data_IF_683269633910
#
_entry.id   IF_683269633910
#
_cell.length_a   1.000
_cell.length_b   1.000
_cell.length_c   1.000
_cell.angle_alpha   90.00
_cell.angle_beta   90.00
_cell.angle_gamma   90.00
#
_symmetry.space_group_name_H-M   'P 1'
#
loop_
_entity.id
_entity.type
_entity.pdbx_description
1 polymer ?
#
# COMPACT_ATOMS: atom_id res chain seq x y z
N UNK A 1 -34.94 5.34 2.86
CA UNK A 1 -33.62 5.14 2.04
C UNK A 1 -32.80 5.25 3.42
N UNK A 2 -32.75 4.18 3.90
CA UNK A 2 -31.79 3.57 5.02
C UNK A 2 -30.50 3.95 4.68
N UNK A 3 -29.98 4.89 5.38
CA UNK A 3 -28.38 5.25 4.96
C UNK A 3 -27.88 4.02 5.65
N UNK A 4 -26.99 3.27 5.05
CA UNK A 4 -26.30 2.48 5.50
C UNK A 4 -25.22 2.48 5.83
N UNK A 5 -25.72 3.13 6.81
CA UNK A 5 -23.96 3.58 7.74
C UNK A 5 -22.97 2.33 7.97
N UNK A 6 -21.93 2.19 6.86
CA UNK A 6 -20.94 1.27 7.43
C UNK A 6 -20.02 2.69 7.98
N UNK A 7 -19.47 2.23 9.26
CA UNK A 7 -18.66 2.93 9.91
C UNK A 7 -17.66 3.14 9.52
N UNK A 8 -17.19 3.47 8.02
CA UNK A 8 -15.59 3.65 7.79
C UNK A 8 -15.43 4.93 7.85
N UNK A 9 -16.05 5.89 8.81
CA UNK A 9 -15.58 7.29 9.23
C UNK A 9 -15.32 8.06 7.56
N UNK A 10 -16.41 7.74 6.51
CA UNK A 10 -16.58 8.00 5.46
C UNK A 10 -15.66 8.30 4.15
N UNK A 11 -14.45 7.38 4.92
CA UNK A 11 -12.99 7.25 3.96
C UNK A 11 -13.56 6.47 2.67
N UNK A 12 -13.59 6.34 1.45
CA UNK A 12 -13.83 5.98 0.14
C UNK A 12 -12.39 4.81 0.33
N UNK A 13 -12.91 3.51 -0.19
CA UNK A 13 -12.02 2.32 -0.83
C UNK A 13 -11.65 3.36 -1.70
N UNK A 14 -10.19 2.48 -2.62
CA UNK A 14 -9.87 2.78 -3.60
C UNK A 14 -9.51 1.31 -4.78
N UNK A 15 -8.77 0.82 -4.20
CA UNK A 15 -8.02 -0.78 -3.93
C UNK A 15 -8.45 -1.42 -3.17
N UNK A 16 -8.76 -2.32 -3.69
CA UNK A 16 -8.88 -3.59 -2.46
C UNK A 16 -8.25 -5.45 -2.71
N UNK A 17 -7.81 -6.06 -1.53
CA UNK A 17 -7.30 -7.48 -1.85
C UNK A 17 -8.45 -8.46 -1.00
N UNK A 18 -8.79 -9.11 -1.13
CA UNK A 18 -9.53 -10.49 -0.45
C UNK A 18 -8.32 -11.60 -0.41
N UNK A 19 -8.95 -12.29 1.03
CA UNK A 19 -8.34 -13.61 1.28
C UNK A 19 -9.51 -14.48 1.94
N UNK A 20 -9.31 -15.55 1.86
CA UNK A 20 -9.87 -16.64 3.20
C UNK A 20 -9.27 -17.36 3.79
N UNK A 21 -9.40 -16.59 5.27
CA UNK A 21 -8.84 -17.53 6.13
C UNK A 21 -9.50 -18.00 7.17
N UNK A 22 -9.67 -18.95 7.44
CA UNK A 22 -10.46 -20.02 8.90
C UNK A 22 -11.96 -19.78 8.14
N UNK A 23 -12.11 -20.04 6.85
CA UNK A 23 -13.50 -19.64 6.15
C UNK A 23 -14.15 -18.99 6.42
N UNK A 24 -13.65 -17.92 6.85
CA UNK A 24 -13.53 -16.09 6.41
C UNK A 24 -13.08 -15.96 5.33
N UNK A 25 -14.54 -14.70 4.74
CA UNK A 25 -13.50 -13.65 3.61
C UNK A 25 -13.06 -12.43 4.63
N UNK A 26 -12.26 -12.04 4.38
CA UNK A 26 -11.58 -10.84 4.38
C UNK A 26 -11.30 -9.74 3.34
N UNK A 27 -11.97 -8.38 3.29
CA UNK A 27 -11.63 -7.57 2.59
C UNK A 27 -10.98 -6.11 2.68
N UNK A 28 -9.56 -6.13 2.23
CA UNK A 28 -9.02 -4.85 2.75
C UNK A 28 -9.16 -4.01 1.64
N UNK A 29 -9.92 -2.33 2.13
CA UNK A 29 -9.41 -1.72 1.31
C UNK A 29 -9.05 -0.41 1.56
N UNK A 30 -7.72 -0.07 0.41
CA UNK A 30 -6.87 0.97 0.76
C UNK A 30 -8.13 2.74 0.30
N UNK A 31 -7.68 3.55 1.18
CA UNK A 31 -7.97 4.93 0.85
C UNK A 31 -7.20 5.37 0.11
N UNK A 32 -7.95 6.15 -0.94
CA UNK A 32 -6.89 7.48 -2.06
C UNK A 32 -6.64 8.42 -1.53
N UNK A 33 -7.35 9.05 -0.81
CA UNK A 33 -7.12 10.59 0.45
C UNK A 33 -6.82 10.50 1.60
N UNK A 34 -6.50 8.81 2.01
CA UNK A 34 -6.58 8.97 3.35
C UNK A 34 -5.20 7.86 3.69
N UNK A 35 -4.15 7.98 4.32
CA UNK A 35 -3.01 7.24 4.62
C UNK A 35 -3.35 5.70 5.38
N UNK A 36 -4.01 5.00 4.97
CA UNK A 36 -4.52 3.75 5.46
C UNK A 36 -5.40 2.90 4.53
N UNK A 37 -6.47 2.00 5.38
CA UNK A 37 -7.12 0.75 4.96
C UNK A 37 -8.04 0.32 5.69
N UNK A 38 -9.51 -0.06 4.98
CA UNK A 38 -10.58 -0.34 5.94
C UNK A 38 -10.24 -2.08 5.77
N UNK A 39 -10.63 -2.38 7.06
CA UNK A 39 -10.87 -3.95 6.86
C UNK A 39 -11.88 -5.07 7.11
N UNK A 40 -12.42 -5.40 6.29
CA UNK A 40 -14.22 -6.06 6.12
C UNK A 40 -14.47 -7.10 6.67
N UNK A 41 -15.29 -7.86 7.14
CA UNK A 41 -15.63 -9.32 7.34
C UNK A 41 -16.76 -9.32 6.09
N UNK A 42 -16.05 -9.63 4.78
CA UNK A 42 -17.42 -9.70 4.10
C UNK A 42 -17.96 -11.71 3.59
N UNK A 43 -17.73 -12.39 5.16
CA UNK A 43 -18.17 -13.65 4.70
C UNK A 43 -19.93 -13.72 4.60
N UNK A 44 -20.06 -13.20 4.88
CA UNK A 44 -21.74 -12.36 4.33
C UNK A 44 -21.96 -11.35 3.87
N UNK A 45 -21.74 -11.23 2.36
CA UNK A 45 -21.79 -10.56 1.34
C UNK A 45 -22.66 -10.12 1.54
N UNK A 46 -24.22 -10.04 1.33
CA UNK A 46 -25.71 -9.17 1.91
C UNK A 46 -25.28 -8.27 3.00
N UNK A 47 -24.17 -8.90 4.33
CA UNK A 47 -23.95 -7.75 5.43
C UNK A 47 -22.42 -8.16 5.89
N UNK A 48 -21.98 -7.56 5.29
CA UNK A 48 -20.30 -7.08 5.60
C UNK A 48 -20.54 -6.22 6.92
N UNK A 49 -19.44 -6.06 7.60
CA UNK A 49 -19.35 -5.55 8.45
C UNK A 49 -17.66 -5.63 8.58
N UNK A 50 -17.88 -4.08 8.93
CA UNK A 50 -16.65 -3.43 9.22
C UNK A 50 -15.82 -4.08 10.65
N UNK A 51 -14.30 -4.20 10.24
CA UNK A 51 -14.00 -5.04 11.62
C UNK A 51 -13.04 -3.23 12.37
N UNK A 52 -12.28 -2.73 11.41
CA UNK A 52 -11.23 -1.98 11.76
C UNK A 52 -11.26 -1.06 10.41
N UNK A 53 -10.64 0.48 10.84
CA UNK A 53 -9.72 1.29 10.37
C UNK A 53 -7.94 1.21 10.22
N UNK A 54 -7.33 0.84 9.86
CA UNK A 54 -5.92 0.82 9.69
C UNK A 54 -5.59 2.09 9.42
N UNK A 55 -4.43 2.47 10.05
CA UNK A 55 -3.89 3.56 9.73
C UNK A 55 -2.70 3.64 9.38
N UNK A 56 -2.50 3.62 8.18
CA UNK A 56 -0.73 4.06 7.29
C UNK A 56 -0.04 4.40 8.26
N UNK A 57 1.44 4.24 7.97
CA UNK A 57 2.74 5.12 8.38
C UNK A 57 2.69 6.61 8.27
N UNK A 58 2.66 7.14 9.32
CA UNK A 58 3.16 8.91 9.43
C UNK A 58 4.09 9.16 9.34
N UNK A 59 4.83 10.01 8.72
CA UNK A 59 6.01 10.39 8.86
C UNK A 59 5.91 12.05 9.24
N UNK A 60 5.83 12.51 10.32
CA UNK A 60 5.56 13.83 10.86
C UNK A 60 4.18 14.51 10.89
N UNK A 61 3.68 15.48 11.79
CA UNK A 61 2.68 15.84 11.52
C UNK A 61 1.23 15.77 10.30
N UNK A 62 2.00 16.04 9.57
CA UNK A 62 1.08 16.11 8.09
C UNK A 62 0.54 14.53 7.58
N UNK A 63 -0.85 14.56 8.02
CA UNK A 63 -1.51 13.11 7.52
C UNK A 63 -2.10 13.53 6.05
N UNK A 64 -2.38 14.36 5.85
CA UNK A 64 -3.04 14.64 4.96
C UNK A 64 -2.66 14.89 3.26
N UNK A 65 -1.49 14.55 3.42
CA UNK A 65 -0.44 14.35 1.81
C UNK A 65 -0.07 13.10 1.20
N UNK A 66 -0.33 11.63 2.32
CA UNK A 66 -0.09 10.55 1.83
C UNK A 66 -1.13 9.78 1.76
N UNK A 67 -1.12 9.58 0.13
CA UNK A 67 -2.22 8.10 -0.49
C UNK A 67 -1.90 7.28 -0.54
N UNK A 68 -2.52 5.63 0.02
CA UNK A 68 -2.25 4.40 -0.02
C UNK A 68 -3.17 3.52 -0.85
N UNK A 69 -2.87 4.22 -1.56
CA UNK A 69 -3.99 4.24 -3.07
C UNK A 69 -3.70 2.23 -3.72
N UNK A 70 -2.81 1.41 -3.36
CA UNK A 70 -2.71 0.16 -4.00
C UNK A 70 -2.25 -0.52 -2.84
N UNK A 71 -2.90 -2.34 -2.78
CA UNK A 71 -3.30 -2.83 -2.02
C UNK A 71 -3.21 -4.02 -3.04
N UNK A 72 -2.15 -5.19 -2.53
CA UNK A 72 -1.78 -6.54 -2.98
C UNK A 72 -2.06 -7.41 -1.92
N UNK A 73 -2.78 -8.61 -2.08
CA UNK A 73 -2.18 -9.97 -1.27
C UNK A 73 -2.37 -11.34 -2.02
N UNK A 74 -1.25 -11.78 -1.72
CA UNK A 74 -0.93 -13.37 -1.88
C UNK A 74 -0.27 -14.11 -0.83
N UNK A 75 0.00 -15.24 -0.89
CA UNK A 75 0.20 -16.03 0.32
C UNK A 75 0.29 -15.88 1.90
N UNK A 76 -0.86 -14.98 2.10
CA UNK A 76 -0.52 -14.28 3.55
C UNK A 76 -0.11 -13.55 3.73
N UNK A 77 0.50 -13.02 2.79
CA UNK A 77 1.54 -11.51 2.83
C UNK A 77 0.51 -10.48 1.57
N UNK A 78 0.45 -9.43 2.84
CA UNK A 78 -0.43 -8.24 2.20
C UNK A 78 0.56 -7.32 1.61
N UNK A 79 1.06 -6.19 0.34
CA UNK A 79 1.72 -5.48 0.38
C UNK A 79 0.91 -4.07 0.19
N UNK A 80 1.41 -3.33 0.29
CA UNK A 80 0.77 -1.61 0.29
C UNK A 80 2.20 -0.60 -0.17
N UNK A 81 1.41 -0.11 -1.31
CA UNK A 81 2.19 0.75 -1.82
C UNK A 81 2.07 2.31 -1.34
N UNK A 82 3.04 3.14 -1.24
CA UNK A 82 2.33 4.57 -0.75
C UNK A 82 4.09 5.58 -1.47
N UNK A 83 3.23 6.56 -2.14
CA UNK A 83 3.64 7.40 -2.93
C UNK A 83 3.01 8.96 -2.68
N UNK A 84 3.81 9.97 -2.83
CA UNK A 84 3.81 11.19 -2.68
C UNK A 84 2.89 11.84 -3.67
N UNK A 85 1.94 11.33 -5.02
CA UNK A 85 1.76 11.57 -6.25
C UNK A 85 0.17 12.70 -5.88
N UNK A 86 0.03 12.62 -4.63
CA UNK A 86 -1.18 12.75 -4.23
C UNK A 86 -1.36 14.28 -3.84
N UNK A 87 0.05 14.82 -3.01
CA UNK A 87 0.26 15.78 -1.81
C UNK A 87 -0.07 16.73 -3.17
N UNK A 88 0.12 17.52 -4.12
CA UNK A 88 0.16 18.87 -4.99
C UNK A 88 -2.08 18.85 -4.46
N UNK A 89 -2.70 17.81 -5.00
CA UNK A 89 -4.49 17.80 -4.80
C UNK A 89 -4.43 18.11 -3.77
N UNK A 90 -4.11 17.35 -2.48
CA UNK A 90 -4.12 18.14 -1.67
C UNK A 90 -3.87 19.33 -0.62
N UNK A 91 -2.88 20.14 -1.42
CA UNK A 91 -2.65 21.43 -1.05
C UNK A 91 -1.22 21.25 0.13
N UNK A 92 -0.38 19.88 0.24
CA UNK A 92 0.60 19.76 1.36
C UNK A 92 1.73 20.12 0.34
N UNK A 93 2.44 21.22 0.77
CA UNK A 93 3.86 21.11 0.14
C UNK A 93 4.70 20.52 0.61
N UNK A 94 5.33 20.31 -0.93
CA UNK A 94 6.87 19.27 -1.05
C UNK A 94 7.51 19.28 0.08
N UNK A 95 7.55 18.94 1.19
CA UNK A 95 8.22 18.50 2.26
C UNK A 95 8.72 16.98 2.40
N UNK A 96 9.86 17.28 1.35
CA UNK A 96 10.25 15.47 1.28
C UNK A 96 10.57 14.14 2.25
N UNK A 97 10.44 15.39 3.86
CA UNK A 97 10.96 14.55 4.67
C UNK A 97 9.76 13.75 6.01
N UNK A 98 8.74 14.35 5.43
CA UNK A 98 7.55 13.94 5.92
C UNK A 98 6.45 12.88 6.04
N UNK A 99 7.28 12.06 4.57
CA UNK A 99 6.26 10.68 4.33
C UNK A 99 7.25 9.64 3.62
N UNK A 100 6.87 8.77 3.91
CA UNK A 100 7.51 7.38 3.53
C UNK A 100 6.71 6.85 1.56
N UNK A 101 7.76 7.11 1.49
CA UNK A 101 7.63 6.24 -0.23
C UNK A 101 8.21 5.31 -0.28
N UNK A 102 7.49 3.96 -0.82
CA UNK A 102 8.07 3.12 -1.15
C UNK A 102 6.99 1.56 -1.01
N UNK A 103 7.12 0.36 -0.26
CA UNK A 103 6.15 -0.40 -0.40
C UNK A 103 6.52 -0.59 1.47
N UNK A 104 4.97 -1.23 1.78
CA UNK A 104 5.50 -2.15 3.42
C UNK A 104 4.29 -3.69 2.89
N UNK A 105 5.48 -4.35 3.78
CA UNK A 105 4.83 -6.10 3.68
C UNK A 105 4.51 -6.26 5.26
N UNK A 106 3.10 -6.48 5.12
CA UNK A 106 2.71 -7.71 5.70
C UNK A 106 2.21 -8.75 6.23
N UNK A 107 1.87 -9.47 7.40
CA UNK A 107 1.43 -10.55 7.33
C UNK A 107 0.30 -10.24 7.78
N UNK A 108 -0.87 -10.91 7.10
CA UNK A 108 -2.52 -11.10 6.99
C UNK A 108 -3.00 -12.41 7.27
N UNK A 109 -2.25 -13.50 7.57
CA UNK A 109 -2.34 -15.16 7.11
C UNK A 109 -2.57 -15.40 9.10
N UNK A 110 -1.50 -14.94 9.60
CA UNK A 110 -1.65 -15.23 11.17
C UNK A 110 -2.75 -14.36 11.86
N UNK A 111 -3.63 -12.88 11.79
CA UNK A 111 -4.28 -12.84 12.00
C UNK A 111 -4.62 -11.57 11.00
N UNK A 112 -6.15 -12.11 10.25
CA UNK A 112 -6.70 -11.27 8.91
C UNK A 112 -6.77 -10.04 9.63
N UNK A 113 -7.26 -9.73 11.08
CA UNK A 113 -7.98 -8.78 11.57
C UNK A 113 -7.19 -7.53 12.22
N UNK A 114 -5.76 -7.91 12.69
CA UNK A 114 -4.64 -7.36 12.64
C UNK A 114 -3.57 -7.50 11.78
N UNK A 115 -3.35 -6.83 10.91
CA UNK A 115 -2.44 -6.95 10.27
C UNK A 115 -0.71 -6.93 11.31
N UNK A 116 0.20 -7.73 10.79
CA UNK A 116 1.10 -7.53 11.45
C UNK A 116 2.78 -6.74 10.55
N UNK A 117 3.26 -5.66 10.40
CA UNK A 117 3.88 -5.31 9.74
C UNK A 117 5.64 -5.85 9.95
N UNK A 118 5.97 -6.83 8.89
CA UNK A 118 6.91 -7.32 8.35
C UNK A 118 8.44 -6.64 8.29
N UNK A 119 8.06 -5.58 7.24
CA UNK A 119 9.60 -4.71 6.76
C UNK A 119 9.14 -3.65 5.99
N UNK A 120 9.45 -2.88 5.56
CA UNK A 120 9.59 -1.79 4.71
C UNK A 120 10.58 -1.84 3.81
N UNK A 121 10.50 -1.64 2.42
CA UNK A 121 11.34 -1.37 1.35
C UNK A 121 10.95 0.48 1.23
N UNK A 122 11.90 1.19 0.92
CA UNK A 122 11.94 2.90 0.64
C UNK A 122 12.18 2.84 -0.74
N UNK A 123 11.84 3.99 -1.33
CA UNK A 123 11.71 4.28 -2.71
C UNK A 123 11.66 5.95 -2.44
N UNK A 124 13.09 6.40 -2.42
CA UNK A 124 13.46 8.26 -2.34
C UNK A 124 12.77 8.38 -3.20
N UNK A 125 12.09 10.01 -2.95
CA UNK A 125 11.51 10.59 -4.46
C UNK A 125 9.86 10.79 -3.93
N UNK A 126 9.73 10.24 -4.82
CA UNK A 126 7.78 10.32 -5.41
C UNK A 126 7.34 8.73 -4.49
N UNK A 127 8.08 7.62 -4.37
CA UNK A 127 8.43 6.53 -3.55
C UNK A 127 7.84 5.63 -4.54
N UNK A 128 6.52 4.71 -4.84
CA UNK A 128 6.05 3.79 -5.50
C UNK A 128 4.07 4.49 -6.27
N UNK A 129 4.29 4.18 -7.31
CA UNK A 129 3.28 4.40 -8.15
C UNK A 129 2.23 3.57 -8.38
N UNK A 130 2.86 2.16 -9.08
CA UNK A 130 2.32 1.40 -9.38
C UNK A 130 3.09 0.04 -8.84
N UNK A 131 2.68 -1.01 -8.37
CA UNK A 131 3.17 -2.41 -8.45
C UNK A 131 2.36 -3.60 -8.37
N UNK A 132 2.86 -4.49 -8.56
CA UNK A 132 2.53 -6.02 -9.08
C UNK A 132 3.14 -7.20 -8.10
N UNK A 133 2.38 -7.66 -7.37
CA UNK A 133 1.99 -9.19 -6.30
C UNK A 133 1.04 -10.05 -6.70
N UNK A 134 1.56 -11.24 -6.90
CA UNK A 134 0.48 -12.15 -7.05
C UNK A 134 0.82 -13.77 -6.16
N UNK A 135 1.97 -13.47 -5.48
CA UNK A 135 2.78 -13.95 -4.26
C UNK A 135 4.10 -14.79 -5.29
N UNK A 136 4.67 -15.64 -4.77
CA UNK A 136 6.03 -16.18 -4.40
C UNK A 136 6.98 -14.84 -3.95
N UNK A 137 8.59 -15.02 -4.86
CA UNK A 137 9.30 -14.17 -3.77
C UNK A 137 9.71 -12.44 -4.45
N UNK A 138 8.90 -12.29 -5.29
CA UNK A 138 9.17 -11.00 -6.54
C UNK A 138 7.93 -10.11 -6.28
N UNK A 139 8.54 -8.99 -5.57
CA UNK A 139 7.34 -7.61 -6.38
C UNK A 139 8.33 -6.80 -6.74
N UNK A 140 6.91 -6.14 -7.91
CA UNK A 140 7.33 -5.24 -9.18
C UNK A 140 7.00 -4.18 -9.20
N UNK A 141 7.70 -3.35 -9.05
CA UNK A 141 7.30 -1.91 -8.55
C UNK A 141 7.51 -1.00 -9.73
N UNK A 142 6.60 0.42 -10.02
CA UNK A 142 7.22 1.60 -10.51
C UNK A 142 7.80 2.23 -9.63
N UNK A 143 8.81 2.55 -9.17
CA UNK A 143 9.28 3.07 -7.92
C UNK A 143 10.61 4.33 -8.33
N UNK A 144 10.80 5.43 -7.68
CA UNK A 144 11.57 6.54 -8.35
C UNK A 144 12.87 5.67 -7.32
N UNK A 145 13.94 6.68 -7.95
CA UNK A 145 15.09 5.84 -7.89
C UNK A 145 15.98 7.23 -8.12
N UNK A 146 16.81 7.24 -7.11
CA UNK A 146 18.00 7.91 -7.39
C UNK A 146 18.91 7.80 -8.76
N UNK A 147 19.46 8.94 -9.64
CA UNK A 147 19.63 8.90 -10.80
C UNK A 147 18.75 8.20 -12.20
N UNK A 148 17.67 8.37 -11.76
CA UNK A 148 16.60 8.54 -13.24
C UNK A 148 15.80 9.86 -12.88
N UNK A 149 15.08 10.15 -13.76
CA UNK A 149 13.81 10.96 -14.38
C UNK A 149 12.96 10.03 -14.42
N UNK A 150 11.60 10.63 -13.31
CA UNK A 150 10.44 9.78 -12.94
C UNK A 150 10.79 7.87 -12.22
N UNK A 151 9.56 7.27 -12.73
CA UNK A 151 9.23 6.22 -12.05
C UNK A 151 10.06 5.15 -13.07
N UNK A 152 11.04 4.16 -12.72
CA UNK A 152 11.61 2.94 -13.29
C UNK A 152 10.69 1.81 -12.66
N UNK A 153 10.95 0.45 -13.21
CA UNK A 153 10.38 -0.72 -12.93
C UNK A 153 11.84 -1.15 -12.19
N UNK A 154 11.27 -1.58 -10.81
CA UNK A 154 12.29 -1.92 -9.73
C UNK A 154 11.40 -3.48 -9.40
N UNK A 155 12.81 -4.32 -9.45
CA UNK A 155 11.88 -5.92 -8.86
C UNK A 155 12.70 -5.97 -7.55
N UNK A 156 11.85 -6.20 -6.21
CA UNK A 156 12.14 -6.57 -5.11
C UNK A 156 12.04 -7.78 -4.53
N UNK A 157 13.00 -8.42 -4.26
CA UNK A 157 12.89 -9.86 -3.35
C UNK A 157 12.52 -9.80 -1.53
N UNK A 158 10.98 -10.30 -1.46
CA UNK A 158 10.63 -10.87 -0.33
C UNK A 158 10.71 -11.84 -0.06
N UNK A 159 11.69 -12.96 -0.36
CA UNK A 159 11.73 -14.59 -0.11
C UNK A 159 12.21 -14.29 1.08
N UNK A 160 12.65 -13.77 1.95
CA UNK A 160 12.79 -13.29 3.00
C UNK A 160 11.25 -11.87 3.44
N UNK A 161 10.40 -12.29 4.09
CA UNK A 161 9.59 -11.09 4.02
C UNK A 161 9.93 -9.72 5.28
N UNK A 162 11.33 -10.60 6.34
CA UNK A 162 11.14 -9.47 7.12
C UNK A 162 12.86 -8.22 6.64
N UNK A 163 13.30 -9.11 5.39
CA UNK A 163 14.28 -7.80 4.27
C UNK A 163 14.76 -8.30 2.99
N UNK A 164 13.37 -7.35 2.88
CA UNK A 164 12.93 -7.09 1.23
C UNK A 164 14.39 -6.57 0.58
N UNK A 165 15.23 -6.89 -0.53
CA UNK A 165 16.13 -6.25 -1.29
C UNK A 165 15.62 -6.23 -2.78
N UNK A 166 16.41 -5.24 -3.57
CA UNK A 166 16.32 -4.65 -4.67
C UNK A 166 17.31 -5.85 -5.59
N UNK A 167 16.44 -6.20 -6.11
CA UNK A 167 17.82 -7.61 -7.19
C UNK A 167 17.36 -7.32 -8.39
N UNK A 168 17.04 -6.42 -9.01
CA UNK A 168 16.72 -5.70 -10.73
C UNK A 168 16.30 -4.20 -10.78
N UNK A 169 16.59 -4.14 -12.13
CA UNK A 169 15.76 -2.44 -12.72
C UNK A 169 15.73 -3.10 -14.12
N UNK A 170 14.74 -1.76 -14.20
CA UNK A 170 14.60 -1.81 -16.13
C UNK A 170 14.04 -0.34 -16.13
N UNK A 171 14.68 0.77 -16.79
CA UNK A 171 14.47 1.60 -17.27
C UNK A 171 14.63 2.15 -18.77
N UNK A 172 14.01 2.94 -18.99
CA UNK A 172 14.69 3.48 -20.76
C UNK A 172 15.79 4.49 -20.63
N UNK A 173 16.27 4.82 -21.67
CA UNK A 173 17.36 5.49 -21.81
C UNK A 173 17.87 6.40 -21.19
N UNK A 174 16.34 7.32 -22.01
CA UNK A 174 15.69 8.99 -21.63
C UNK A 174 15.32 9.13 -20.03
N UNK A 175 15.28 7.93 -19.54
CA UNK A 175 15.21 7.68 -17.79
C UNK A 175 16.20 7.91 -17.19
N UNK A 176 17.45 8.00 -17.76
CA UNK A 176 18.75 7.90 -16.59
C UNK A 176 19.40 9.31 -16.98
N UNK A 177 19.55 9.68 -16.29
CA UNK A 177 20.00 11.20 -15.40
C UNK A 177 21.29 11.28 -15.28
N UNK A 178 22.26 11.69 -16.71
CA UNK A 178 23.95 11.57 -16.61
C UNK A 178 24.28 12.81 -15.82
#
# INVERSE_FOLDING_TARGET
>A
MQKRGGGYNGKPGFQMAMQKVNGRYYLYTASFRHNGWNILDVTNPSKPRNIKWMEGPWVGESRDGQATPKIQLSDGLMITAHGGQMRELHGVETNDNLFFGGIMIWDVKTDPENPRLLSKFECKGNGVHRFFYNGGNYVYLTGTCEGFNNYILRIVDISDPYNPKEVGRFWFDEQYMN
#
